data_IF_494238365628
#
_entry.id   IF_494238365628
#
_cell.length_a   1.000
_cell.length_b   1.000
_cell.length_c   1.000
_cell.angle_alpha   90.00
_cell.angle_beta   90.00
_cell.angle_gamma   90.00
#
_symmetry.space_group_name_H-M   'P 1'
#
loop_
_entity.id
_entity.type
_entity.pdbx_description
1 polymer ?
#
# COMPACT_ATOMS: atom_id res chain seq x y z
N UNK A 1 -6.51 13.15 -19.76
CA UNK A 1 -6.30 12.47 -18.71
C UNK A 1 -4.89 12.27 -19.19
N UNK A 2 -3.77 12.16 -18.94
CA UNK A 2 -2.23 11.66 -19.03
C UNK A 2 -2.06 10.37 -18.72
N UNK A 3 -1.98 9.16 -19.33
CA UNK A 3 -1.34 8.27 -19.07
C UNK A 3 -0.25 7.77 -19.77
N UNK A 4 0.88 7.27 -19.12
CA UNK A 4 2.18 7.00 -19.58
C UNK A 4 2.48 5.29 -18.87
N UNK A 5 2.81 4.73 -19.65
CA UNK A 5 3.39 3.25 -19.57
C UNK A 5 5.28 3.35 -19.40
N UNK A 6 5.92 2.50 -18.13
CA UNK A 6 7.01 2.85 -18.11
C UNK A 6 6.98 1.65 -17.50
N UNK A 7 8.87 0.93 -17.97
CA UNK A 7 9.39 0.17 -17.91
C UNK A 7 10.63 -0.26 -17.98
N UNK A 8 12.06 -0.97 -16.55
CA UNK A 8 13.30 -0.80 -16.64
C UNK A 8 13.50 -1.73 -16.04
N UNK A 9 14.71 -2.67 -16.16
CA UNK A 9 15.48 -3.09 -15.65
C UNK A 9 15.85 -2.87 -13.66
N UNK A 10 14.90 -3.58 -13.02
CA UNK A 10 15.51 -3.46 -11.69
C UNK A 10 16.59 -3.79 -11.39
N UNK A 11 17.54 -3.04 -10.45
CA UNK A 11 19.01 -3.97 -9.62
C UNK A 11 18.36 -4.00 -8.95
N UNK A 12 17.49 -3.62 -7.86
CA UNK A 12 16.81 -4.40 -6.75
C UNK A 12 16.34 -5.71 -6.69
N UNK A 13 15.87 -5.91 -8.01
CA UNK A 13 14.62 -7.29 -8.41
C UNK A 13 15.39 -8.45 -9.07
N UNK A 14 16.57 -7.63 -9.91
CA UNK A 14 17.20 -8.21 -10.87
C UNK A 14 16.41 -8.84 -12.32
N UNK A 15 15.16 -7.77 -12.08
CA UNK A 15 14.14 -8.13 -13.24
C UNK A 15 14.13 -6.94 -13.66
N UNK A 16 13.01 -6.69 -14.66
CA UNK A 16 11.97 -6.15 -15.15
C UNK A 16 10.88 -5.68 -14.42
N UNK A 17 10.68 -4.14 -14.37
CA UNK A 17 9.30 -3.82 -13.53
C UNK A 17 8.53 -2.58 -14.48
N UNK A 18 7.40 -3.25 -14.35
CA UNK A 18 6.60 -2.05 -15.06
C UNK A 18 5.77 -0.97 -14.18
N UNK A 19 5.15 -0.08 -14.69
CA UNK A 19 4.07 0.45 -14.02
C UNK A 19 3.20 1.49 -14.80
N UNK A 20 2.19 2.13 -14.53
CA UNK A 20 1.57 2.86 -15.36
C UNK A 20 1.63 4.46 -14.40
N UNK A 21 1.62 5.72 -15.05
CA UNK A 21 1.32 6.64 -14.49
C UNK A 21 -0.46 7.42 -15.09
N UNK A 22 -0.73 7.72 -13.98
CA UNK A 22 -2.01 8.37 -14.65
C UNK A 22 -1.86 9.82 -13.76
N UNK A 23 -2.24 11.09 -14.74
CA UNK A 23 -2.46 12.06 -13.91
C UNK A 23 -1.20 12.73 -14.89
N UNK A 24 -1.05 14.70 -14.29
CA UNK A 24 0.20 15.11 -14.55
C UNK A 24 1.17 16.11 -13.31
N UNK A 25 0.22 16.72 -12.55
CA UNK A 25 0.57 16.76 -11.31
C UNK A 25 -0.35 16.22 -10.15
N UNK A 26 -0.01 17.34 -8.83
CA UNK A 26 -1.21 16.62 -7.97
C UNK A 26 -0.33 15.87 -6.53
N UNK A 27 -0.74 15.06 -5.62
CA UNK A 27 -0.47 14.80 -4.82
C UNK A 27 -0.28 13.18 -5.23
N UNK A 28 1.01 13.32 -5.73
CA UNK A 28 1.47 11.32 -5.65
C UNK A 28 0.95 10.15 -5.11
N UNK A 29 0.44 9.13 -5.13
CA UNK A 29 -0.30 8.41 -4.38
C UNK A 29 0.74 6.68 -5.59
N UNK A 30 1.16 6.28 -4.63
CA UNK A 30 1.73 4.65 -5.04
C UNK A 30 0.78 3.49 -4.87
N UNK A 31 0.03 3.11 -6.42
CA UNK A 31 -0.71 2.35 -5.98
C UNK A 31 -0.12 1.16 -6.26
N UNK A 32 -0.78 -0.37 -5.06
CA UNK A 32 0.02 -1.50 -4.73
C UNK A 32 -1.54 -1.98 -5.21
N UNK A 33 -1.16 -3.12 -5.92
CA UNK A 33 -2.43 -4.24 -6.76
C UNK A 33 -2.62 -4.87 -5.27
N UNK A 34 -4.01 -5.75 -5.99
CA UNK A 34 -4.42 -6.61 -4.94
C UNK A 34 -3.50 -7.84 -5.11
N UNK A 35 -3.96 -8.61 -4.06
CA UNK A 35 -3.30 -10.14 -4.51
C UNK A 35 -2.70 -10.71 -5.75
N UNK A 36 -1.29 -10.82 -6.20
CA UNK A 36 -0.76 -11.37 -7.16
C UNK A 36 -0.98 -10.59 -8.71
N UNK A 37 -1.50 -9.42 -8.09
CA UNK A 37 -2.61 -8.61 -9.20
C UNK A 37 -1.07 -7.30 -9.94
N UNK A 38 -1.39 -6.98 -10.97
CA UNK A 38 -0.72 -6.53 -12.05
C UNK A 38 -0.39 -5.11 -12.16
N UNK A 39 0.42 -3.98 -12.03
CA UNK A 39 0.44 -2.43 -12.93
C UNK A 39 -0.78 -2.42 -13.68
N UNK A 40 -1.36 -2.41 -14.08
CA UNK A 40 -2.52 -2.00 -14.85
C UNK A 40 -4.10 -2.65 -14.23
N UNK A 41 -3.99 -3.41 -13.08
CA UNK A 41 -5.50 -4.05 -12.10
C UNK A 41 -6.40 -2.55 -12.05
N UNK A 42 -5.74 -2.02 -11.37
CA UNK A 42 -6.01 -0.50 -10.84
C UNK A 42 -6.79 0.07 -12.20
N UNK A 43 -6.75 0.38 -13.28
CA UNK A 43 -7.21 0.44 -14.67
C UNK A 43 -8.47 -0.34 -14.58
N UNK A 44 -7.83 -1.65 -15.19
CA UNK A 44 -8.62 -2.74 -15.46
C UNK A 44 -9.95 -2.55 -14.81
N UNK A 45 -9.73 -2.36 -13.20
CA UNK A 45 -11.16 -2.42 -12.64
C UNK A 45 -11.43 -1.29 -12.48
N UNK A 46 -11.74 -0.51 -13.11
CA UNK A 46 -12.65 0.94 -13.39
C UNK A 46 -12.62 2.21 -12.12
N UNK A 47 -11.10 1.87 -11.36
CA UNK A 47 -10.66 2.47 -10.37
C UNK A 47 -10.35 4.35 -10.54
N UNK A 48 -8.87 4.07 -11.69
CA UNK A 48 -8.89 5.04 -12.35
C UNK A 48 -9.83 6.39 -13.14
N UNK A 49 -10.86 5.40 -13.71
CA UNK A 49 -12.26 5.82 -13.82
C UNK A 49 -12.71 6.83 -13.04
N UNK A 50 -12.70 6.04 -11.84
CA UNK A 50 -14.11 6.16 -10.87
C UNK A 50 -13.48 7.59 -10.14
N UNK A 51 -11.93 8.60 -10.04
CA UNK A 51 -11.09 9.05 -9.70
C UNK A 51 -10.74 10.38 -10.96
N UNK A 52 -11.33 9.79 -12.35
CA UNK A 52 -10.77 10.80 -13.27
C UNK A 52 -10.73 12.24 -13.05
N UNK A 53 -11.69 12.82 -12.55
CA UNK A 53 -11.59 14.24 -12.55
C UNK A 53 -10.65 14.61 -11.77
N UNK A 54 -10.42 13.90 -10.30
CA UNK A 54 -9.08 14.36 -9.46
C UNK A 54 -7.97 14.63 -10.55
N UNK A 55 -7.56 13.38 -11.47
CA UNK A 55 -6.05 12.93 -11.81
C UNK A 55 -6.28 14.57 -13.52
N UNK A 56 -7.46 14.48 -13.80
CA UNK A 56 -7.81 15.53 -14.87
C UNK A 56 -7.51 17.09 -14.37
N UNK A 57 -8.01 17.20 -13.17
CA UNK A 57 -7.45 18.61 -12.70
C UNK A 57 -6.11 19.07 -12.08
N UNK A 58 -5.42 17.38 -11.57
CA UNK A 58 -4.22 17.77 -11.40
C UNK A 58 -4.30 18.11 -10.10
N UNK A 59 -4.96 17.39 -9.14
CA UNK A 59 -5.00 16.80 -8.18
C UNK A 59 -4.45 16.25 -7.23
N UNK A 60 -4.46 14.77 -7.98
CA UNK A 60 -4.13 13.42 -8.09
C UNK A 60 -2.72 12.97 -9.28
N UNK A 61 -1.98 12.25 -8.78
CA UNK A 61 -1.43 11.79 -9.83
C UNK A 61 -1.22 9.97 -9.12
N UNK A 62 -1.21 9.03 -9.98
CA UNK A 62 -1.44 7.69 -9.61
C UNK A 62 -0.04 6.36 -10.35
N UNK A 63 0.93 6.47 -9.74
CA UNK A 63 1.66 5.57 -10.03
C UNK A 63 1.33 3.83 -9.56
N UNK A 64 1.19 3.26 -10.39
CA UNK A 64 0.40 1.93 -9.99
C UNK A 64 1.46 1.37 -10.48
N UNK A 65 1.96 0.15 -9.58
CA UNK A 65 3.39 -0.83 -9.69
C UNK A 65 2.93 -1.79 -9.97
N UNK A 66 4.04 -2.66 -10.66
CA UNK A 66 3.90 -4.11 -10.63
C UNK A 66 3.71 -4.39 -9.13
N UNK A 67 3.22 -6.13 -9.07
CA UNK A 67 3.49 -7.08 -7.45
C UNK A 67 4.29 -7.75 -7.76
N UNK A 68 5.11 -8.14 -6.84
CA UNK A 68 5.99 -8.99 -6.31
C UNK A 68 5.57 -10.22 -5.68
N UNK A 69 3.96 -10.18 -5.61
CA UNK A 69 4.04 -11.39 -4.43
C UNK A 69 3.66 -12.96 -5.44
N UNK A 70 3.81 -13.02 -6.29
CA UNK A 70 4.09 -14.29 -6.84
C UNK A 70 5.23 -15.18 -6.85
N UNK A 71 6.88 -13.85 -6.24
CA UNK A 71 7.44 -14.77 -6.21
C UNK A 71 7.96 -14.51 -4.99
N UNK A 72 7.27 -13.50 -3.71
CA UNK A 72 7.50 -13.13 -2.30
C UNK A 72 6.05 -14.38 -1.86
N UNK A 73 5.31 -13.34 -1.25
CA UNK A 73 3.94 -14.11 -0.13
C UNK A 73 3.52 -15.39 -0.46
N UNK A 74 3.36 -15.55 -1.59
CA UNK A 74 2.37 -16.51 -2.69
C UNK A 74 2.84 -17.68 -3.55
N UNK A 75 4.64 -17.43 -3.33
CA UNK A 75 5.21 -18.57 -3.62
C UNK A 75 5.32 -19.78 -2.34
N UNK A 76 4.71 -20.92 -3.05
CA UNK A 76 4.35 -21.91 -2.28
C UNK A 76 5.51 -22.95 -2.19
N UNK A 77 6.13 -22.61 -3.44
CA UNK A 77 7.74 -23.78 -3.89
C UNK A 77 8.77 -23.57 -2.95
N UNK A 78 8.96 -22.32 -2.33
CA UNK A 78 9.86 -21.92 -1.42
C UNK A 78 9.98 -21.88 0.23
N UNK A 79 10.55 -21.96 0.52
CA UNK A 79 10.49 -21.98 1.90
C UNK A 79 10.17 -20.37 2.60
N UNK A 80 9.94 -19.74 3.65
CA UNK A 80 8.93 -19.08 3.98
C UNK A 80 10.46 -17.67 4.24
N UNK A 81 11.57 -18.03 4.34
CA UNK A 81 12.86 -17.11 4.46
C UNK A 81 12.82 -16.63 3.08
N UNK A 82 12.61 -17.15 2.06
CA UNK A 82 13.13 -16.95 0.81
C UNK A 82 11.35 -15.90 0.39
N UNK A 83 10.46 -16.03 0.81
CA UNK A 83 9.71 -15.30 0.64
C UNK A 83 9.81 -14.30 1.22
N UNK A 84 9.91 -13.77 2.57
CA UNK A 84 10.53 -12.82 3.17
C UNK A 84 11.47 -11.68 2.52
N UNK A 85 12.56 -12.44 2.33
CA UNK A 85 13.69 -12.00 1.59
C UNK A 85 13.24 -11.39 0.42
N UNK A 86 12.21 -12.18 -0.69
CA UNK A 86 11.76 -11.19 -1.87
C UNK A 86 10.93 -9.61 -1.51
N UNK A 87 10.14 -10.07 -0.61
CA UNK A 87 9.30 -8.81 -0.09
C UNK A 87 10.50 -7.98 0.46
N UNK A 88 11.20 -7.95 1.25
CA UNK A 88 12.46 -6.98 1.71
C UNK A 88 13.06 -6.16 0.39
N UNK A 89 13.39 -6.91 -0.57
CA UNK A 89 13.80 -6.77 -2.08
C UNK A 89 12.36 -5.87 -2.89
N UNK A 90 11.26 -6.13 -2.59
CA UNK A 90 10.28 -5.06 -3.33
C UNK A 90 10.06 -3.90 -2.28
N UNK A 91 10.08 -3.77 -0.98
CA UNK A 91 10.50 -2.54 -0.50
C UNK A 91 11.35 -1.87 -0.66
N UNK A 92 12.60 -2.22 -1.23
CA UNK A 92 13.75 -1.58 -1.62
C UNK A 92 13.56 -0.83 -3.07
N UNK A 93 12.84 -2.22 -4.00
CA UNK A 93 12.60 -1.03 -5.09
C UNK A 93 11.55 0.02 -5.14
N UNK A 94 10.83 -0.44 -4.21
CA UNK A 94 9.74 1.11 -3.97
C UNK A 94 10.26 2.02 -3.73
N UNK A 95 11.57 2.39 -2.57
CA UNK A 95 11.65 3.47 -1.97
C UNK A 95 12.93 3.62 -2.67
N UNK A 96 14.16 2.88 -3.62
CA UNK A 96 15.06 2.94 -4.34
C UNK A 96 15.11 3.30 -5.78
N UNK A 97 13.27 2.77 -6.35
CA UNK A 97 13.60 3.18 -7.65
C UNK A 97 12.28 4.12 -7.76
N UNK A 98 11.10 3.60 -7.47
CA UNK A 98 10.06 4.23 -7.92
C UNK A 98 9.87 5.74 -6.85
N UNK A 99 10.39 5.71 -6.00
CA UNK A 99 10.43 6.76 -5.41
C UNK A 99 11.27 8.13 -5.89
N UNK A 100 12.59 7.73 -6.27
CA UNK A 100 13.29 8.73 -7.35
C UNK A 100 12.45 8.62 -8.73
N UNK A 101 11.90 8.11 -9.28
CA UNK A 101 11.37 7.86 -10.50
C UNK A 101 9.99 9.11 -10.24
N UNK A 102 9.36 9.13 -9.04
CA UNK A 102 8.10 10.23 -8.79
C UNK A 102 8.86 11.09 -8.60
N UNK A 103 9.91 11.93 -8.28
CA UNK A 103 10.63 12.98 -7.50
C UNK A 103 11.13 13.29 -8.96
N UNK A 104 12.02 12.66 -9.81
CA UNK A 104 11.78 13.25 -11.16
C UNK A 104 10.44 13.47 -11.71
N UNK A 105 9.66 12.93 -11.76
CA UNK A 105 8.41 13.56 -12.29
C UNK A 105 7.30 14.34 -12.16
N UNK A 106 7.56 14.70 -10.76
CA UNK A 106 6.53 15.38 -9.78
C UNK A 106 7.13 15.99 -8.39
N UNK A 107 7.00 17.56 -8.61
CA UNK A 107 7.57 18.35 -7.43
C UNK A 107 6.98 18.33 -6.18
N UNK A 108 5.98 17.74 -5.93
CA UNK A 108 4.76 17.89 -4.46
C UNK A 108 5.97 17.39 -3.56
N UNK A 109 5.85 17.82 -2.62
CA UNK A 109 6.36 17.00 -1.43
C UNK A 109 6.20 15.81 -0.41
N UNK A 110 5.22 15.97 -0.77
CA UNK A 110 4.41 14.94 -0.15
C UNK A 110 4.09 13.62 -1.28
N UNK A 111 3.66 12.56 -0.38
CA UNK A 111 3.77 11.14 -1.18
C UNK A 111 2.61 10.42 -0.20
N UNK A 112 1.46 9.68 -0.87
CA UNK A 112 0.87 8.69 -0.14
C UNK A 112 0.95 7.58 -0.98
N UNK A 113 0.39 6.24 -0.05
CA UNK A 113 0.71 4.85 -0.79
C UNK A 113 -1.11 4.60 -0.52
N UNK A 114 -1.86 3.66 -1.79
CA UNK A 114 -3.01 2.95 -1.76
C UNK A 114 -2.98 1.77 -1.87
N UNK A 115 -3.49 0.76 -2.24
CA UNK A 115 -4.11 -0.12 -2.48
C UNK A 115 -5.98 -0.83 -1.93
N UNK A 116 -5.88 -1.70 -1.89
CA UNK A 116 -6.82 -2.42 -1.91
C UNK A 116 -6.81 -3.95 -1.48
N UNK A 117 -7.09 -4.51 -0.46
CA UNK A 117 -7.09 -5.74 0.15
C UNK A 117 -5.53 -6.27 0.46
N UNK A 118 -4.67 -6.88 -0.43
CA UNK A 118 -3.20 -7.28 -0.04
C UNK A 118 -2.39 -6.12 -0.69
N UNK A 119 -2.51 -4.98 -1.45
CA UNK A 119 -2.54 -3.93 -1.77
C UNK A 119 -2.66 -3.14 -0.61
N UNK A 120 -3.40 -3.18 0.06
CA UNK A 120 -3.53 -2.26 1.56
C UNK A 120 -2.34 -2.88 2.17
N UNK A 121 -2.67 -3.86 2.84
CA UNK A 121 -1.19 -4.73 2.96
C UNK A 121 0.10 -3.37 2.86
N UNK A 122 0.41 -3.71 1.59
CA UNK A 122 1.38 -2.96 0.66
C UNK A 122 1.47 -1.48 1.43
N UNK A 123 0.44 -1.10 1.26
CA UNK A 123 0.27 0.96 1.61
C UNK A 123 0.74 0.61 2.67
N UNK A 124 0.01 0.55 3.64
CA UNK A 124 0.01 0.71 5.05
C UNK A 124 1.56 0.24 5.47
N UNK A 125 2.22 -1.14 4.86
CA UNK A 125 3.19 -1.55 5.59
C UNK A 125 4.51 -0.78 4.79
N UNK A 126 4.72 -0.18 3.99
CA UNK A 126 5.32 0.69 3.17
C UNK A 126 5.41 1.99 3.68
N UNK A 127 3.86 2.87 3.94
CA UNK A 127 4.03 4.19 4.56
C UNK A 127 4.40 3.90 6.02
N UNK A 128 4.38 3.06 6.86
CA UNK A 128 4.95 2.77 8.25
C UNK A 128 6.22 2.71 8.31
N UNK A 129 6.91 1.96 7.33
CA UNK A 129 8.09 1.81 7.21
C UNK A 129 9.23 2.82 7.11
N UNK A 130 8.60 3.47 5.82
CA UNK A 130 9.33 4.65 5.70
C UNK A 130 8.72 6.20 5.87
N UNK A 131 8.29 6.83 6.88
CA UNK A 131 7.35 7.99 7.54
C UNK A 131 8.09 9.47 6.93
N UNK A 132 9.15 9.35 6.73
CA UNK A 132 10.28 9.94 6.00
C UNK A 132 10.06 10.54 4.55
N UNK A 133 9.48 8.99 4.14
CA UNK A 133 8.85 9.15 2.84
C UNK A 133 7.88 9.60 2.06
N UNK A 134 7.50 8.62 3.19
CA UNK A 134 5.61 8.69 3.09
C UNK A 134 4.78 9.52 3.51
N UNK A 135 3.87 10.51 3.71
CA UNK A 135 3.08 11.21 4.52
C UNK A 135 1.71 11.04 4.83
N UNK A 136 1.60 9.80 4.13
CA UNK A 136 -0.03 9.19 4.67
C UNK A 136 0.00 7.67 3.77
N UNK A 137 -1.45 7.65 3.73
CA UNK A 137 -1.50 6.38 2.99
C UNK A 137 -3.49 6.19 3.01
N UNK A 138 -3.78 5.47 2.04
CA UNK A 138 -5.24 5.46 2.22
C UNK A 138 -5.06 3.51 2.08
N UNK A 139 -5.68 2.65 2.44
CA UNK A 139 -5.82 1.19 2.74
C UNK A 139 -7.34 0.66 2.64
N UNK A 140 -7.98 0.45 1.61
CA UNK A 140 -9.28 -0.16 1.31
C UNK A 140 -9.36 -1.83 1.52
N UNK A 141 -10.00 -2.21 3.20
CA UNK A 141 -10.05 -3.31 2.83
C UNK A 141 -8.64 -4.15 3.25
N UNK A 142 -7.69 -3.52 4.25
CA UNK A 142 -6.61 -3.81 4.15
C UNK A 142 -6.40 -5.48 4.63
N UNK A 143 -5.20 -6.16 3.92
CA UNK A 143 -5.42 -7.80 4.74
C UNK A 143 -3.77 -7.54 5.73
N UNK A 144 -4.10 -7.22 7.05
CA UNK A 144 -2.84 -7.62 8.19
C UNK A 144 -2.34 -8.08 8.69
N UNK A 145 -3.37 -9.56 8.76
CA UNK A 145 -2.70 -11.05 9.85
C UNK A 145 -2.06 -11.77 8.82
N UNK A 146 -0.61 -11.69 8.23
CA UNK A 146 -0.27 -12.75 7.27
C UNK A 146 0.08 -13.63 7.82
N UNK A 147 0.14 -13.91 9.41
CA UNK A 147 -0.26 -15.27 10.12
C UNK A 147 -1.01 -16.09 9.86
N UNK A 148 -2.69 -15.69 9.58
CA UNK A 148 -3.55 -16.31 9.59
C UNK A 148 -3.90 -16.13 8.00
N UNK A 149 -3.14 -16.05 7.29
CA UNK A 149 -2.92 -16.45 5.93
C UNK A 149 -2.07 -17.43 5.79
N UNK A 150 -1.13 -17.94 6.35
CA UNK A 150 -0.47 -19.08 6.10
C UNK A 150 0.59 -18.74 5.30
N UNK A 151 1.28 -17.76 5.08
CA UNK A 151 2.39 -17.56 4.28
C UNK A 151 3.32 -17.86 5.55
N UNK A 152 3.67 -18.12 6.39
CA UNK A 152 4.96 -17.86 7.50
C UNK A 152 4.90 -19.19 7.88
N UNK A 153 3.75 -20.16 7.92
CA UNK A 153 3.65 -21.39 8.45
C UNK A 153 4.97 -21.85 9.87
N UNK A 154 4.89 -20.56 10.80
CA UNK A 154 5.63 -21.24 12.21
C UNK A 154 6.97 -19.99 11.37
N UNK A 155 8.03 -19.64 10.61
CA UNK A 155 8.92 -18.91 10.18
C UNK A 155 8.90 -17.77 11.16
N UNK A 156 9.07 -17.21 11.88
CA UNK A 156 9.96 -15.81 12.17
C UNK A 156 11.16 -15.38 12.63
N UNK A 157 11.57 -13.81 11.97
CA UNK A 157 12.80 -13.44 11.76
C UNK A 157 12.60 -11.79 11.72
N UNK A 158 13.79 -11.51 11.94
CA UNK A 158 13.77 -9.66 12.09
C UNK A 158 12.88 -9.29 10.33
N UNK A 159 13.44 -9.74 9.49
CA UNK A 159 12.83 -9.24 8.26
C UNK A 159 11.19 -9.54 8.82
N UNK A 160 10.28 -10.74 9.11
CA UNK A 160 8.77 -10.69 9.09
C UNK A 160 8.74 -10.22 9.99
N UNK A 161 9.48 -9.88 11.44
CA UNK A 161 8.84 -8.50 12.26
C UNK A 161 8.46 -7.61 11.57
N UNK A 162 9.67 -6.74 11.05
CA UNK A 162 9.75 -5.44 10.17
C UNK A 162 8.61 -5.12 9.19
N UNK A 163 8.00 -6.52 8.55
CA UNK A 163 7.42 -6.49 7.33
C UNK A 163 6.05 -6.93 7.91
N UNK A 164 5.49 -6.33 9.10
CA UNK A 164 4.30 -7.14 9.86
C UNK A 164 3.78 -5.55 10.59
N UNK A 165 3.31 -4.40 10.49
CA UNK A 165 3.02 -3.06 11.14
C UNK A 165 2.29 -3.60 11.97
N UNK A 166 1.56 -4.72 12.51
CA UNK A 166 0.80 -5.16 13.48
C UNK A 166 1.85 -5.77 14.59
N UNK A 167 3.27 -6.36 14.30
CA UNK A 167 3.80 -6.63 15.15
C UNK A 167 5.22 -5.53 15.83
N UNK A 168 5.75 -5.11 14.79
CA UNK A 168 6.25 -3.80 14.99
C UNK A 168 6.17 -2.39 15.91
N UNK A 169 5.01 -2.26 14.86
CA UNK A 169 4.13 -0.75 15.74
C UNK A 169 4.10 -0.77 17.44
N UNK A 170 3.49 -1.95 17.52
CA UNK A 170 3.82 -2.12 18.98
C UNK A 170 4.73 -1.61 19.94
N UNK A 171 5.58 -1.86 19.55
CA UNK A 171 7.05 -1.92 19.99
C UNK A 171 8.08 -0.99 19.73
N UNK A 172 7.16 0.10 18.63
CA UNK A 172 8.32 1.67 18.65
C UNK A 172 8.22 2.46 19.48
N UNK A 173 9.25 2.82 19.43
CA UNK A 173 9.25 3.97 20.87
C UNK A 173 10.42 5.10 20.25
N UNK A 174 10.83 5.15 18.82
CA UNK A 174 11.56 6.19 18.29
C UNK A 174 10.75 7.48 18.40
N UNK A 175 11.03 8.45 19.14
CA UNK A 175 10.24 9.67 19.49
C UNK A 175 10.19 10.84 18.03
N UNK A 176 11.29 10.19 17.21
CA UNK A 176 12.10 10.48 15.65
C UNK A 176 10.75 10.32 15.00
N UNK A 177 10.90 8.87 14.70
CA UNK A 177 9.98 8.37 13.87
C UNK A 177 8.29 8.01 14.21
N UNK A 178 8.28 8.04 15.58
CA UNK A 178 6.87 8.34 15.83
C UNK A 178 6.23 9.67 15.46
N UNK A 179 7.66 11.11 15.48
CA UNK A 179 7.36 12.09 15.56
C UNK A 179 6.59 12.74 14.08
N UNK A 180 7.15 11.70 12.75
CA UNK A 180 6.38 11.84 11.73
C UNK A 180 5.66 11.25 10.96
N UNK A 181 5.48 10.04 12.06
CA UNK A 181 3.86 9.01 11.25
C UNK A 181 2.89 10.22 12.35
N UNK A 182 3.35 10.89 13.37
CA UNK A 182 2.08 11.50 14.29
C UNK A 182 2.08 12.80 13.09
N UNK A 183 2.63 13.55 12.01
CA UNK A 183 1.91 14.34 11.24
C UNK A 183 1.77 14.00 9.70
N UNK A 184 1.33 12.76 10.05
CA UNK A 184 0.84 11.85 8.69
C UNK A 184 -0.65 11.54 8.83
N UNK A 185 -1.26 11.41 7.66
CA UNK A 185 -2.69 11.25 7.02
C UNK A 185 -2.80 9.88 6.68
N UNK A 186 -3.64 9.23 7.78
CA UNK A 186 -4.03 8.26 6.97
C UNK A 186 -5.33 7.32 7.44
N UNK A 187 -5.90 6.27 6.07
CA UNK A 187 -6.90 6.14 6.18
C UNK A 187 -7.24 4.69 6.22
N UNK A 188 -7.83 3.71 6.98
CA UNK A 188 -8.04 2.65 6.59
C UNK A 188 -9.78 2.67 6.40
N UNK A 189 -10.37 2.28 5.38
CA UNK A 189 -11.36 2.19 5.02
C UNK A 189 -12.03 0.63 4.87
N UNK A 190 -13.02 -0.01 5.52
CA UNK A 190 -13.59 -1.15 5.25
C UNK A 190 -15.32 -1.20 5.06
N UNK A 191 -15.40 -2.29 4.89
CA UNK A 191 -17.03 -2.52 5.22
C UNK A 191 -17.54 -3.65 6.49
N UNK A 192 -18.68 -3.37 6.48
CA UNK A 192 -19.20 -3.94 7.50
C UNK A 192 -19.36 -5.60 7.34
N UNK A 193 -19.67 -6.07 6.13
CA UNK A 193 -19.39 -7.19 5.75
C UNK A 193 -18.04 -7.83 5.04
N UNK A 194 -16.92 -6.82 5.21
CA UNK A 194 -15.74 -7.63 4.81
C UNK A 194 -15.21 -8.13 5.63
N UNK A 195 -14.21 -9.48 4.92
CA UNK A 195 -13.76 -10.60 5.71
C UNK A 195 -12.25 -9.86 6.50
N UNK A 196 -11.93 -8.88 6.05
CA UNK A 196 -10.87 -8.01 6.26
C UNK A 196 -11.06 -6.99 7.68
N UNK A 197 -12.30 -6.59 7.60
CA UNK A 197 -13.08 -5.58 8.93
C UNK A 197 -12.15 -5.72 10.44
N UNK A 198 -12.30 -6.88 10.99
CA UNK A 198 -10.94 -7.44 12.31
C UNK A 198 -10.13 -6.66 11.93
N UNK A 199 -8.84 -6.95 10.77
CA UNK A 199 -7.93 -6.61 10.16
C UNK A 199 -7.07 -5.38 11.01
N UNK A 200 -8.11 -4.70 10.46
CA UNK A 200 -8.42 -2.97 10.27
C UNK A 200 -8.51 -2.52 11.16
N UNK A 201 -9.66 -3.07 11.97
CA UNK A 201 -9.68 -2.54 13.37
C UNK A 201 -8.69 -2.84 14.26
N UNK A 202 -8.11 -3.98 14.15
CA UNK A 202 -6.74 -3.71 14.60
C UNK A 202 -5.61 -3.12 14.59
N UNK A 203 -5.35 -3.08 13.84
CA UNK A 203 -4.54 -1.68 13.00
C UNK A 203 -4.58 -0.53 13.34
N UNK A 204 -6.20 -0.21 13.28
CA UNK A 204 -6.16 1.35 13.65
C UNK A 204 -5.76 1.69 15.47
N UNK A 205 -5.98 0.11 16.08
CA UNK A 205 -6.05 0.42 17.68
C UNK A 205 -4.82 0.28 18.26
N UNK A 206 -3.74 -0.51 16.83
CA UNK A 206 -2.34 0.01 17.59
C UNK A 206 -1.95 1.27 17.06
N UNK A 207 -2.07 1.81 16.12
CA UNK A 207 -1.55 2.98 15.48
C UNK A 207 -2.79 4.81 16.44
N UNK A 208 -3.55 3.81 16.98
CA UNK A 208 -3.79 5.15 18.35
C UNK A 208 -3.23 4.59 19.71
N UNK A 209 -2.91 3.65 20.29
CA UNK A 209 -2.10 3.55 21.17
C UNK A 209 -0.71 4.15 20.83
N UNK A 210 -0.54 4.28 20.08
CA UNK A 210 0.63 4.95 19.48
C UNK A 210 0.92 6.13 19.16
N UNK A 211 -0.21 6.76 19.03
CA UNK A 211 -1.07 8.11 19.12
C UNK A 211 -0.59 9.24 17.51
N UNK A 212 -0.77 7.64 16.61
CA UNK A 212 -0.50 8.00 15.04
C UNK A 212 -2.13 8.13 15.22
N UNK A 213 -2.46 9.52 14.52
CA UNK A 213 -3.85 9.63 13.66
C UNK A 213 -4.04 8.66 12.62
N UNK A 214 -5.10 8.03 12.62
CA UNK A 214 -5.92 7.01 11.92
C UNK A 214 -7.26 7.42 11.92
N UNK A 215 -7.74 7.69 10.32
CA UNK A 215 -9.37 7.27 10.36
C UNK A 215 -9.14 6.22 10.40
N UNK A 216 -10.10 5.41 10.96
CA UNK A 216 -10.81 4.20 10.31
C UNK A 216 -12.41 4.19 10.21
N UNK A 217 -12.86 3.86 8.89
CA UNK A 217 -13.91 4.23 7.99
C UNK A 217 -14.52 2.91 8.07
N UNK A 218 -15.88 2.68 8.73
CA UNK A 218 -16.48 1.37 8.33
C UNK A 218 -17.83 1.59 7.74
N UNK A 219 -17.72 0.88 6.26
CA UNK A 219 -19.17 1.40 5.47
C UNK A 219 -19.97 0.39 5.70
N UNK A 220 -21.70 0.88 6.10
CA UNK A 220 -22.34 -0.14 6.06
C UNK A 220 -23.02 -0.33 4.87
N UNK A 221 -24.63 -0.59 4.81
CA UNK A 221 -24.95 -0.90 3.69
C UNK A 221 -24.80 -2.21 2.37
N UNK A 222 -24.19 -3.19 3.54
CA UNK A 222 -23.50 -4.84 2.55
C UNK A 222 -22.19 -4.33 2.25
N UNK A 223 -21.61 -3.33 2.24
CA UNK A 223 -19.90 -3.40 1.90
C UNK A 223 -19.56 -4.19 2.41
N UNK A 224 -18.82 -5.16 1.30
CA UNK A 224 -17.78 -6.02 1.37
C UNK A 224 -16.45 -5.84 0.45
N UNK A 225 -15.83 -6.73 0.72
CA UNK A 225 -14.53 -6.80 0.30
C UNK A 225 -14.86 -7.17 -1.73
N UNK A 226 -14.86 -6.21 -2.49
CA UNK A 226 -15.33 -5.85 -3.85
C UNK A 226 -14.73 -4.54 -4.54
N UNK A 227 -14.10 -4.70 -5.61
CA UNK A 227 -14.43 -3.42 -6.53
C UNK A 227 -15.50 -2.25 -6.40
N UNK A 228 -16.81 -2.25 -6.67
CA UNK A 228 -17.56 -1.43 -6.61
C UNK A 228 -17.92 -0.73 -5.08
N UNK A 229 -17.41 -1.17 -4.41
CA UNK A 229 -17.26 -0.91 -2.95
C UNK A 229 -15.69 -0.05 -3.01
N UNK A 230 -14.84 -0.02 -3.54
CA UNK A 230 -13.14 0.33 -3.35
C UNK A 230 -13.38 1.60 -4.47
N UNK A 231 -13.96 1.27 -5.57
CA UNK A 231 -14.32 2.74 -6.32
C UNK A 231 -15.04 3.53 -5.84
N UNK A 232 -15.90 3.24 -4.87
CA UNK A 232 -16.95 4.35 -3.81
C UNK A 232 -15.77 4.95 -3.10
N UNK A 233 -15.05 4.42 -2.53
CA UNK A 233 -14.26 4.50 -1.35
C UNK A 233 -12.69 5.47 -1.97
N UNK A 234 -12.64 5.14 -3.21
CA UNK A 234 -11.37 6.14 -3.76
C UNK A 234 -11.81 7.49 -4.13
N UNK A 235 -12.95 7.68 -4.23
CA UNK A 235 -13.95 8.74 -4.82
C UNK A 235 -14.07 9.97 -3.41
N UNK A 236 -14.18 9.12 -2.31
CA UNK A 236 -13.89 9.82 -1.16
C UNK A 236 -12.78 10.29 -0.86
N UNK A 237 -11.68 9.41 -0.41
CA UNK A 237 -10.52 9.82 0.34
C UNK A 237 -8.90 10.20 -0.91
N UNK A 238 -8.94 9.69 -1.97
CA UNK A 238 -8.19 9.91 -3.09
C UNK A 238 -8.54 11.22 -3.43
#
# INVERSE_FOLDING_TARGET
MKREYHKWYSPELGREMELLLFGHDGLPAIVFPTSQGKFYEFEDRGMVGAIAGKLEHGQLQLICVDSLDSESWYNRNVGPRWRIARQVQYDKYIVNEVVPFIRHHNRQPHMVTTGCSFGGFHAVNCALRHPDVFTGFLSMSGAFDLKSLGFLSGYYDDDVYFNQPLDFLPNLNEPCILGQMQRGTYVLATGVHDQCWNDNERMAAVMREKGIPVRLDVWGDNTGHDWPWWQRMAQVYL
#
